data_IF_056571978429
#
_entry.id   IF_056571978429
#
_cell.length_a   1.000
_cell.length_b   1.000
_cell.length_c   1.000
_cell.angle_alpha   90.00
_cell.angle_beta   90.00
_cell.angle_gamma   90.00
#
_symmetry.space_group_name_H-M   'P 1'
#
loop_
_entity.id
_entity.type
_entity.pdbx_description
1 polymer ?
#
# COMPACT_ATOMS: atom_id res chain seq x y z
N UNK A 1 -0.14 -37.31 -12.15
CA UNK A 1 -0.70 -36.53 -13.07
C UNK A 1 -0.36 -34.77 -12.92
N UNK A 2 1.49 -34.67 -12.80
CA UNK A 2 1.32 -33.66 -12.56
C UNK A 2 1.76 -32.00 -13.42
N UNK A 3 0.34 -31.81 -12.53
CA UNK A 3 0.05 -30.50 -13.17
C UNK A 3 0.98 -29.18 -14.12
N UNK A 4 0.47 -29.07 -15.00
CA UNK A 4 1.13 -28.32 -15.82
C UNK A 4 2.15 -27.16 -14.94
N UNK A 5 3.66 -27.49 -15.13
CA UNK A 5 4.85 -27.26 -14.69
C UNK A 5 4.99 -25.43 -14.95
N UNK A 6 5.27 -24.98 -13.65
CA UNK A 6 5.32 -23.47 -13.55
C UNK A 6 5.93 -22.68 -14.57
N UNK A 7 6.58 -23.39 -15.39
CA UNK A 7 7.26 -23.31 -16.83
C UNK A 7 6.10 -22.56 -18.31
N UNK A 8 5.14 -23.27 -18.20
CA UNK A 8 3.80 -23.66 -19.00
C UNK A 8 3.44 -22.74 -18.85
N UNK A 9 3.04 -21.86 -17.51
CA UNK A 9 2.21 -20.66 -17.43
C UNK A 9 2.84 -19.73 -18.17
N UNK A 10 4.42 -19.95 -17.53
CA UNK A 10 5.40 -18.65 -18.43
C UNK A 10 5.01 -18.13 -19.41
N UNK A 11 5.04 -19.63 -20.53
CA UNK A 11 5.28 -19.02 -21.93
C UNK A 11 3.60 -19.18 -22.32
N UNK A 12 2.71 -18.68 -21.73
CA UNK A 12 1.08 -19.15 -22.39
C UNK A 12 1.06 -17.18 -21.73
N UNK A 13 1.13 -17.08 -20.54
CA UNK A 13 1.65 -15.54 -20.53
C UNK A 13 2.29 -14.82 -21.52
N UNK A 14 3.32 -15.29 -22.11
CA UNK A 14 4.36 -14.62 -22.78
C UNK A 14 2.98 -14.37 -24.12
N UNK A 15 2.97 -15.05 -24.99
CA UNK A 15 1.97 -15.14 -25.85
C UNK A 15 0.97 -14.36 -25.64
N UNK A 16 -0.58 -14.59 -24.61
CA UNK A 16 -1.38 -13.88 -24.41
C UNK A 16 -0.75 -12.38 -24.27
N UNK A 17 0.32 -11.52 -23.70
CA UNK A 17 0.58 -10.87 -24.15
C UNK A 17 1.00 -9.87 -25.30
N UNK A 18 1.92 -10.68 -26.10
CA UNK A 18 2.07 -10.85 -27.59
C UNK A 18 0.49 -10.80 -28.68
N UNK A 19 -0.69 -11.64 -28.06
CA UNK A 19 -1.89 -11.54 -28.70
C UNK A 19 -2.47 -10.87 -28.67
N UNK A 20 -2.37 -10.04 -27.96
CA UNK A 20 -3.54 -8.25 -27.09
C UNK A 20 -2.34 -7.45 -27.58
N UNK A 21 -1.26 -7.84 -27.43
CA UNK A 21 0.05 -6.22 -27.21
C UNK A 21 -0.09 -5.96 -25.89
N UNK A 22 1.78 -5.45 -25.78
CA UNK A 22 1.61 -4.79 -24.29
C UNK A 22 0.50 -2.63 -24.17
N UNK A 23 0.30 -2.56 -25.67
CA UNK A 23 -0.67 -1.53 -25.26
C UNK A 23 -1.74 -1.70 -24.57
N UNK A 24 -2.64 -2.39 -24.47
CA UNK A 24 -3.99 -3.08 -24.25
C UNK A 24 -3.86 -3.21 -23.25
N UNK A 25 -2.80 -4.40 -22.52
CA UNK A 25 -2.26 -5.11 -21.16
C UNK A 25 -2.00 -4.06 -20.47
N UNK A 26 -1.38 -2.84 -20.63
CA UNK A 26 -0.54 -1.28 -19.90
C UNK A 26 -2.07 -0.83 -19.20
N UNK A 27 -3.20 -0.33 -20.33
CA UNK A 27 -3.84 0.28 -20.07
C UNK A 27 -5.17 -0.14 -19.00
N UNK A 28 -5.21 -1.67 -19.35
CA UNK A 28 -6.10 -1.80 -18.85
C UNK A 28 -5.42 -2.66 -17.18
N UNK A 29 -4.09 -3.31 -17.28
CA UNK A 29 -3.21 -3.29 -16.12
C UNK A 29 -2.69 -2.37 -15.16
N UNK A 30 -2.70 -0.97 -15.81
CA UNK A 30 -2.60 0.12 -14.60
C UNK A 30 -4.25 0.47 -13.74
N UNK A 31 -5.57 0.36 -14.52
CA UNK A 31 -6.47 -0.02 -13.55
C UNK A 31 -6.32 -0.99 -12.54
N UNK A 32 -6.47 -2.40 -13.49
CA UNK A 32 -6.42 -3.21 -11.96
C UNK A 32 -5.09 -3.01 -11.20
N UNK A 33 -4.49 -3.42 -11.73
CA UNK A 33 -2.98 -2.99 -10.88
C UNK A 33 -3.11 -1.69 -9.67
N UNK A 34 -3.79 -0.43 -10.09
CA UNK A 34 -3.86 0.35 -8.89
C UNK A 34 -4.92 -0.42 -7.91
N UNK A 35 -6.32 -0.90 -8.28
CA UNK A 35 -7.09 -1.24 -7.46
C UNK A 35 -6.32 -2.43 -5.97
N UNK A 36 -5.72 -3.09 -7.41
CA UNK A 36 -5.15 -4.31 -6.59
C UNK A 36 -3.74 -4.05 -5.67
N UNK A 37 -3.28 -3.13 -5.48
CA UNK A 37 -2.67 -1.92 -5.20
C UNK A 37 -2.88 -1.52 -3.75
N UNK A 38 -3.87 -0.55 -3.52
CA UNK A 38 -5.05 -0.19 -2.65
C UNK A 38 -5.75 -1.65 -1.81
N UNK A 39 -5.57 -2.30 -2.28
CA UNK A 39 -6.36 -3.52 -1.45
C UNK A 39 -5.02 -4.34 -0.71
N UNK A 40 -3.81 -4.68 -1.32
CA UNK A 40 -2.85 -4.98 -0.56
C UNK A 40 -2.55 -3.94 0.58
N UNK A 41 -2.44 -2.49 0.00
CA UNK A 41 -2.45 -1.70 1.13
C UNK A 41 -3.40 -1.37 2.44
N UNK A 42 -4.41 -1.39 2.29
CA UNK A 42 -5.17 -1.67 3.07
C UNK A 42 -5.21 -3.16 4.19
N UNK A 43 -4.86 -4.17 3.20
CA UNK A 43 -4.35 -5.56 4.18
C UNK A 43 -3.14 -5.36 4.52
N UNK A 44 -2.12 -4.62 4.54
CA UNK A 44 -0.49 -4.02 5.24
C UNK A 44 -1.06 -3.26 6.51
N UNK A 45 -2.35 -2.24 6.27
CA UNK A 45 -2.05 -1.46 7.15
C UNK A 45 -2.96 -2.23 8.58
N UNK A 46 -3.87 -2.84 7.87
CA UNK A 46 -4.84 -3.92 9.20
C UNK A 46 -3.71 -4.54 9.77
N UNK A 47 -2.79 -5.42 9.22
CA UNK A 47 -1.75 -6.42 9.70
C UNK A 47 -0.68 -5.46 10.10
N UNK A 48 -0.43 -4.11 9.81
CA UNK A 48 0.67 -3.11 10.95
C UNK A 48 -0.32 -2.49 12.17
N UNK A 49 -2.10 -2.47 11.99
CA UNK A 49 -2.52 -2.04 13.29
C UNK A 49 -2.72 -3.01 14.04
N UNK A 50 -2.77 -4.17 13.97
CA UNK A 50 -2.78 -5.53 14.43
C UNK A 50 -1.35 -5.95 15.41
N UNK A 51 -0.16 -5.55 14.70
CA UNK A 51 0.85 -5.62 15.43
C UNK A 51 1.35 -3.45 16.08
N UNK A 52 0.59 -2.86 15.66
CA UNK A 52 0.65 -1.04 16.79
C UNK A 52 -0.06 -1.51 18.03
N UNK A 53 -1.07 -2.38 18.04
CA UNK A 53 -1.91 -2.27 19.46
C UNK A 53 -1.16 -2.82 20.58
N UNK A 54 -0.30 -3.43 20.02
CA UNK A 54 0.55 -4.77 21.03
C UNK A 54 1.85 -3.56 21.51
N UNK A 55 2.18 -2.10 20.47
CA UNK A 55 3.77 -1.83 21.28
C UNK A 55 2.92 0.19 21.60
N UNK A 56 1.62 0.39 21.36
CA UNK A 56 0.70 1.30 22.12
C UNK A 56 0.72 2.06 23.33
N UNK A 57 1.09 0.90 24.42
CA UNK A 57 1.21 1.22 25.55
C UNK A 57 2.06 2.64 26.31
N UNK A 58 2.13 3.31 25.81
CA UNK A 58 2.74 4.66 26.57
C UNK A 58 4.01 5.22 25.56
N UNK A 59 3.84 6.19 24.47
CA UNK A 59 4.78 7.16 24.57
C UNK A 59 4.53 8.50 23.79
N UNK A 60 4.21 9.37 24.11
CA UNK A 60 4.69 10.79 23.88
C UNK A 60 3.46 11.62 22.99
N UNK A 61 2.21 11.98 23.05
CA UNK A 61 1.86 13.04 22.45
C UNK A 61 2.41 14.27 23.40
N UNK A 62 3.69 14.36 22.36
CA UNK A 62 4.38 16.17 22.94
C UNK A 62 4.81 16.74 21.59
N UNK A 63 4.55 17.73 21.61
CA UNK A 63 4.70 18.55 20.43
C UNK A 63 3.87 19.30 19.40
N UNK A 64 3.45 20.16 18.96
CA UNK A 64 3.75 21.94 19.54
C UNK A 64 2.75 22.76 19.21
N UNK A 65 3.88 24.29 19.47
CA UNK A 65 3.38 25.20 18.99
C UNK A 65 1.77 26.09 18.68
N UNK A 66 1.29 26.83 19.71
CA UNK A 66 0.74 28.00 19.51
C UNK A 66 1.76 29.60 20.02
N UNK A 67 2.41 30.29 19.53
CA UNK A 67 3.04 31.30 19.36
C UNK A 67 2.38 32.29 20.64
N UNK A 68 3.66 32.70 21.37
CA UNK A 68 3.59 33.61 21.80
C UNK A 68 3.07 35.35 21.56
N UNK A 69 3.23 36.29 21.58
CA UNK A 69 3.65 37.38 22.31
C UNK A 69 3.00 37.83 23.33
N UNK A 70 3.66 38.52 24.94
CA UNK A 70 4.09 39.74 25.45
C UNK A 70 3.16 39.82 26.61
N UNK A 71 4.12 39.70 28.02
CA UNK A 71 4.06 40.40 28.93
C UNK A 71 2.70 41.77 28.85
N UNK A 72 1.90 41.82 30.47
CA UNK A 72 2.13 42.34 30.92
C UNK A 72 1.46 42.36 32.36
N UNK A 73 1.79 42.43 33.59
CA UNK A 73 1.96 42.57 35.13
C UNK A 73 0.70 43.55 35.50
N UNK A 74 0.24 42.75 36.89
CA UNK A 74 -0.51 44.08 37.28
C UNK A 74 -2.36 43.54 37.37
N UNK A 75 -2.87 42.95 38.32
CA UNK A 75 -3.16 43.75 39.31
C UNK A 75 -3.54 42.67 40.43
#
# INVERSE_FOLDING_TARGET
MGGFSIWHWLIVLLVVVLLFGTKKLRNVGSDLGSAIRSFRKGLQEDEAADKKLDDASGQGAEQPAHKAPTETKGD
#
